data_IF_854098871725
#
_entry.id   IF_854098871725
#
_cell.length_a   1.000
_cell.length_b   1.000
_cell.length_c   1.000
_cell.angle_alpha   90.00
_cell.angle_beta   90.00
_cell.angle_gamma   90.00
#
_symmetry.space_group_name_H-M   'P 1'
#
loop_
_entity.id
_entity.type
_entity.pdbx_description
1 polymer ?
#
# COMPACT_ATOMS: atom_id res chain seq x y z
N UNK A 1 -1.43 21.07 28.11
CA UNK A 1 -1.52 19.52 28.04
C UNK A 1 -2.23 18.78 26.61
N UNK A 2 -2.93 19.22 26.27
CA UNK A 2 -3.89 19.23 24.49
C UNK A 2 -3.17 18.71 23.70
N UNK A 3 -1.53 19.20 23.61
CA UNK A 3 -0.99 18.75 22.34
C UNK A 3 -0.49 17.29 22.41
N UNK A 4 0.31 16.67 23.57
CA UNK A 4 0.57 15.44 23.90
C UNK A 4 -0.43 14.42 23.58
N UNK A 5 -1.45 14.70 23.91
CA UNK A 5 -3.10 13.53 23.38
C UNK A 5 -2.44 13.66 22.40
N UNK A 6 -3.12 14.32 21.13
CA UNK A 6 -2.91 14.15 19.61
C UNK A 6 -1.70 13.84 19.17
N UNK A 7 -0.31 13.76 19.35
CA UNK A 7 0.66 13.14 18.85
C UNK A 7 0.58 11.67 19.05
N UNK A 8 -0.25 11.13 20.70
CA UNK A 8 0.37 10.05 20.79
C UNK A 8 -0.99 9.40 20.00
N UNK A 9 -2.11 9.81 20.18
CA UNK A 9 -3.22 9.02 19.04
C UNK A 9 -2.79 9.02 17.35
N UNK A 10 -2.07 9.95 16.77
CA UNK A 10 -1.88 9.37 15.68
C UNK A 10 -0.68 8.43 15.74
N UNK A 11 0.18 8.31 16.35
CA UNK A 11 0.85 7.00 17.06
C UNK A 11 0.45 5.97 17.21
N UNK A 12 -1.22 5.87 17.55
CA UNK A 12 -1.63 4.57 17.58
C UNK A 12 -2.73 4.14 16.52
N UNK A 13 -3.09 5.34 15.56
CA UNK A 13 -3.93 5.18 14.53
C UNK A 13 -2.22 4.22 13.58
N UNK A 14 -1.16 4.74 13.53
CA UNK A 14 -0.11 3.84 12.98
C UNK A 14 0.20 2.64 13.58
N UNK A 15 -0.09 2.21 14.40
CA UNK A 15 0.25 1.02 14.91
C UNK A 15 -1.20 0.17 14.73
N UNK A 16 -2.16 0.58 13.39
CA UNK A 16 -3.57 -0.37 13.63
C UNK A 16 -3.14 -0.54 11.76
N UNK A 17 -2.37 0.03 11.29
CA UNK A 17 -1.88 -0.18 10.04
C UNK A 17 -1.29 -1.73 10.14
N UNK A 18 -1.62 -2.40 8.99
CA UNK A 18 -0.94 -4.29 8.69
C UNK A 18 0.42 -3.51 9.17
N UNK A 19 0.91 -2.85 9.20
CA UNK A 19 2.78 -3.01 9.29
C UNK A 19 3.24 -2.06 10.54
N UNK A 20 3.54 -3.21 11.48
CA UNK A 20 4.54 -2.83 12.47
C UNK A 20 5.47 -2.55 11.68
N UNK A 21 6.36 -1.44 12.26
CA UNK A 21 7.75 -1.22 11.87
C UNK A 21 8.81 -2.72 11.35
N UNK A 22 9.02 -2.81 10.47
CA UNK A 22 9.81 -4.10 10.40
C UNK A 22 9.07 -5.45 9.87
N UNK A 23 7.60 -5.79 9.91
CA UNK A 23 7.24 -6.78 9.25
C UNK A 23 6.18 -6.27 7.64
N UNK A 24 6.99 -6.98 6.76
CA UNK A 24 5.99 -6.99 5.89
C UNK A 24 4.84 -7.79 5.83
N UNK A 25 3.56 -7.48 5.72
CA UNK A 25 2.07 -7.86 5.34
C UNK A 25 2.34 -9.29 4.65
N UNK A 26 1.70 -10.61 5.47
CA UNK A 26 1.99 -11.63 4.47
C UNK A 26 1.03 -11.63 3.15
N UNK A 27 -0.20 -10.75 2.63
CA UNK A 27 -0.82 -10.57 1.72
C UNK A 27 0.19 -9.94 0.66
N UNK A 28 1.50 -9.32 0.93
CA UNK A 28 2.22 -8.84 -0.17
C UNK A 28 3.74 -9.81 -0.54
N UNK A 29 3.70 -10.89 0.59
CA UNK A 29 4.83 -11.95 0.70
C UNK A 29 4.67 -13.12 -0.12
N UNK A 30 3.07 -12.70 -1.56
CA UNK A 30 2.87 -14.00 -2.16
C UNK A 30 4.08 -14.15 -2.99
N UNK A 31 4.67 -15.66 -2.86
CA UNK A 31 5.60 -16.08 -3.59
C UNK A 31 4.92 -16.63 -5.07
N UNK A 32 4.55 -15.97 -5.53
CA UNK A 32 3.61 -16.80 -6.93
C UNK A 32 4.11 -15.64 -7.92
N UNK A 33 5.07 -15.53 -8.83
CA UNK A 33 5.35 -14.97 -10.01
C UNK A 33 4.32 -14.68 -10.20
N UNK A 34 3.75 -12.83 -10.60
CA UNK A 34 3.08 -12.59 -11.22
C UNK A 34 3.12 -12.53 -13.13
N UNK A 35 1.79 -12.84 -13.30
CA UNK A 35 1.86 -12.41 -15.21
C UNK A 35 1.25 -11.80 -15.08
N UNK A 36 1.66 -10.86 -16.89
CA UNK A 36 0.74 -10.18 -16.96
C UNK A 36 -0.94 -10.11 -16.85
N UNK A 37 -1.92 -10.05 -16.89
CA UNK A 37 -3.27 -10.62 -16.55
C UNK A 37 -3.66 -10.88 -15.13
N UNK A 38 -2.52 -11.23 -14.79
CA UNK A 38 -2.96 -12.19 -13.14
C UNK A 38 -3.92 -11.17 -12.42
N UNK A 39 -4.47 -11.37 -11.52
CA UNK A 39 -5.37 -10.53 -10.45
C UNK A 39 -5.34 -11.23 -9.14
N UNK A 40 -5.16 -11.01 -7.92
CA UNK A 40 -4.84 -11.02 -6.83
C UNK A 40 -5.43 -10.69 -5.55
N UNK A 41 -6.38 -11.19 -4.78
CA UNK A 41 -7.08 -10.07 -3.97
C UNK A 41 -6.10 -9.98 -2.68
N UNK A 42 -5.22 -8.60 -2.59
CA UNK A 42 -4.85 -8.37 -1.58
C UNK A 42 -5.47 -7.07 -0.85
N UNK A 43 -5.34 -7.45 0.41
CA UNK A 43 -5.85 -6.56 1.60
C UNK A 43 -7.51 -6.31 1.26
N UNK A 44 -8.13 -7.74 0.72
CA UNK A 44 -9.29 -7.83 0.15
C UNK A 44 -9.57 -6.81 -1.23
N UNK A 45 -9.03 -6.32 -1.75
CA UNK A 45 -8.74 -5.62 -3.13
C UNK A 45 -8.22 -6.57 -4.12
N UNK A 46 -9.00 -6.66 -4.94
CA UNK A 46 -8.48 -7.01 -6.73
C UNK A 46 -7.65 -6.18 -6.83
N UNK A 47 -6.66 -6.84 -6.96
CA UNK A 47 -5.30 -6.58 -7.96
C UNK A 47 -4.31 -7.03 -8.60
N UNK A 48 -4.61 -6.46 -9.69
CA UNK A 48 -4.42 -6.92 -11.06
C UNK A 48 -2.99 -6.76 -11.63
N UNK A 49 -2.36 -6.94 -12.24
CA UNK A 49 -0.78 -6.91 -12.74
C UNK A 49 -0.84 -6.52 -14.35
N UNK A 50 -1.45 -5.43 -14.99
CA UNK A 50 -1.60 -5.11 -16.16
C UNK A 50 -0.20 -5.44 -17.10
N UNK A 51 0.90 -4.89 -16.33
CA UNK A 51 1.86 -5.49 -16.97
C UNK A 51 2.93 -5.11 -16.17
N UNK A 52 4.29 -6.03 -16.19
CA UNK A 52 5.56 -5.75 -15.19
C UNK A 52 6.58 -6.77 -15.91
N UNK A 53 6.51 -7.77 -16.79
CA UNK A 53 7.78 -8.34 -17.46
C UNK A 53 7.22 -8.22 -18.36
N UNK A 54 8.91 -7.64 -19.24
CA UNK A 54 9.08 -7.60 -20.39
C UNK A 54 9.68 -9.07 -21.15
N UNK A 55 8.75 -9.60 -22.20
CA UNK A 55 9.15 -10.74 -22.65
C UNK A 55 10.96 -10.69 -23.36
N UNK A 56 11.18 -10.06 -23.50
CA UNK A 56 13.15 -9.70 -24.13
C UNK A 56 13.79 -10.27 -23.00
N UNK A 57 13.12 -10.03 -21.25
CA UNK A 57 13.90 -10.47 -20.54
C UNK A 57 14.38 -12.32 -20.35
N UNK A 58 13.68 -13.42 -20.94
CA UNK A 58 13.64 -14.37 -21.54
C UNK A 58 15.03 -15.11 -20.47
N UNK A 59 16.10 -14.34 -20.68
CA UNK A 59 17.42 -14.55 -19.90
C UNK A 59 17.49 -14.30 -18.45
N UNK A 60 16.60 -13.49 -17.67
CA UNK A 60 16.61 -13.04 -16.96
C UNK A 60 14.75 -13.24 -16.22
N UNK A 61 14.67 -14.40 -17.04
CA UNK A 61 13.08 -14.72 -16.05
C UNK A 61 13.74 -14.84 -14.65
N UNK A 62 14.04 -14.12 -13.81
CA UNK A 62 15.19 -14.39 -12.24
C UNK A 62 13.83 -14.70 -11.08
N UNK A 63 13.89 -16.08 -10.98
CA UNK A 63 13.47 -16.71 -9.71
C UNK A 63 14.19 -16.25 -8.72
N UNK A 64 13.44 -14.88 -7.88
CA UNK A 64 13.65 -14.23 -7.31
C UNK A 64 13.94 -12.46 -7.50
N UNK A 65 13.30 -11.91 -8.74
CA UNK A 65 12.62 -10.27 -8.69
C UNK A 65 11.40 -10.12 -8.17
N UNK A 66 10.69 -9.57 -7.17
CA UNK A 66 9.55 -9.11 -7.03
C UNK A 66 8.95 -8.15 -6.89
N UNK A 67 8.08 -7.50 -7.52
CA UNK A 67 7.33 -6.64 -7.23
C UNK A 67 5.95 -6.26 -6.96
N UNK A 68 5.37 -6.51 -6.04
CA UNK A 68 4.02 -6.15 -5.12
C UNK A 68 3.48 -5.17 -4.60
N UNK A 69 2.05 -4.79 -4.72
CA UNK A 69 1.22 -3.74 -4.81
C UNK A 69 0.26 -4.40 -4.07
N UNK A 70 -0.20 -3.95 -2.96
CA UNK A 70 -1.14 -3.72 -2.66
C UNK A 70 -2.13 -2.33 -1.68
N UNK A 71 -3.11 -2.09 -1.71
CA UNK A 71 -3.72 -1.22 -1.19
C UNK A 71 -4.67 -1.24 -0.29
N UNK A 72 -5.17 -0.20 0.37
CA UNK A 72 -5.50 -0.45 2.21
C UNK A 72 -6.44 1.02 2.24
N UNK A 73 -7.77 0.75 1.67
CA UNK A 73 -9.04 1.97 1.68
C UNK A 73 -8.95 2.73 2.74
N UNK A 74 -9.27 4.11 3.42
CA UNK A 74 -9.40 4.92 4.12
C UNK A 74 -10.15 4.36 5.10
N UNK A 75 -11.41 3.65 4.41
CA UNK A 75 -12.28 3.30 5.04
C UNK A 75 -12.54 1.52 5.70
N UNK A 76 -11.65 1.11 5.26
CA UNK A 76 -11.17 0.04 5.94
C UNK A 76 -10.13 0.09 7.10
N UNK A 77 -9.44 1.43 6.75
CA UNK A 77 -8.41 1.60 8.45
C UNK A 77 -9.43 2.23 9.29
N UNK A 78 -10.39 3.10 9.48
CA UNK A 78 -11.27 3.27 10.06
C UNK A 78 -12.42 2.08 10.85
N UNK A 79 -12.42 1.08 9.90
CA UNK A 79 -13.34 0.35 10.10
C UNK A 79 -12.81 -0.45 11.34
N UNK A 80 -11.66 -0.86 10.85
CA UNK A 80 -10.60 -1.72 11.95
C UNK A 80 -10.32 -1.24 13.13
N UNK A 81 -10.37 0.43 13.37
CA UNK A 81 -9.59 1.38 13.92
C UNK A 81 -10.93 1.49 15.07
N UNK A 82 -11.84 1.77 14.47
CA UNK A 82 -13.33 1.72 15.06
C UNK A 82 -13.70 0.25 16.09
N UNK A 83 -13.49 -0.48 15.95
CA UNK A 83 -13.79 -1.77 16.75
C UNK A 83 -13.03 -1.58 17.84
N UNK A 84 -11.55 -0.86 17.91
CA UNK A 84 -10.48 -0.62 18.86
C UNK A 84 -11.27 0.46 19.77
N UNK A 85 -11.72 1.41 19.10
CA UNK A 85 -11.81 2.68 19.93
C UNK A 85 -13.17 2.85 20.98
N UNK A 86 -14.05 1.65 20.15
CA UNK A 86 -15.21 1.35 20.96
C UNK A 86 -14.83 0.75 22.48
N UNK A 87 -14.07 -0.30 22.25
CA UNK A 87 -13.37 -1.49 23.33
C UNK A 87 -12.26 -0.17 24.50
N UNK A 88 -12.11 0.63 24.09
CA UNK A 88 -11.00 1.53 24.63
C UNK A 88 -12.22 2.47 25.07
N UNK A 89 -13.46 2.58 24.62
CA UNK A 89 -13.84 3.97 25.18
C UNK A 89 -13.89 5.46 24.83
N UNK A 90 -12.59 5.51 24.14
CA UNK A 90 -12.34 6.38 23.11
C UNK A 90 -13.86 7.72 23.08
N UNK A 91 -13.49 8.55 23.50
CA UNK A 91 -14.87 10.09 23.35
C UNK A 91 -14.44 10.22 21.94
N UNK A 92 -15.76 11.05 21.53
CA UNK A 92 -16.03 11.21 20.30
C UNK A 92 -15.28 12.37 19.96
N UNK A 93 -14.86 13.33 20.63
CA UNK A 93 -14.30 14.08 19.81
C UNK A 93 -12.61 14.05 19.41
N UNK A 94 -12.44 12.78 20.67
CA UNK A 94 -11.14 12.64 20.11
C UNK A 94 -11.17 11.74 19.29
N UNK A 95 -12.23 10.94 18.57
CA UNK A 95 -12.13 10.01 17.28
C UNK A 95 -12.55 11.17 16.04
N UNK A 96 -13.22 11.83 16.28
CA UNK A 96 -14.11 12.70 15.12
C UNK A 96 -12.42 13.48 14.80
N UNK A 97 -11.52 13.82 15.89
CA UNK A 97 -10.61 14.87 15.40
C UNK A 97 -9.42 13.90 14.82
N UNK A 98 -9.56 12.43 14.99
CA UNK A 98 -8.10 11.52 14.77
C UNK A 98 -8.63 11.20 12.64
N UNK A 99 -10.01 11.01 12.54
CA UNK A 99 -10.64 10.63 11.44
C UNK A 99 -10.17 12.22 10.73
N UNK A 100 -10.20 13.39 10.85
CA UNK A 100 -9.88 14.63 10.29
C UNK A 100 -8.66 14.49 10.01
N UNK A 101 -8.02 14.33 10.68
CA UNK A 101 -6.45 13.76 10.57
C UNK A 101 -5.87 13.11 9.56
N UNK A 102 -6.47 11.54 10.05
CA UNK A 102 -6.41 10.83 8.84
C UNK A 102 -6.80 10.84 7.10
N UNK A 103 -8.25 11.70 7.17
CA UNK A 103 -8.41 12.62 5.84
C UNK A 103 -7.71 13.18 5.05
N UNK A 104 -6.76 14.32 6.12
CA UNK A 104 -6.46 14.71 5.76
C UNK A 104 -4.98 14.38 4.59
N UNK A 105 -4.27 13.52 5.26
CA UNK A 105 -3.24 12.86 5.03
C UNK A 105 -3.21 11.62 3.76
N UNK A 106 -4.49 10.74 4.14
CA UNK A 106 -4.57 9.61 3.57
C UNK A 106 -6.04 9.49 2.90
N UNK A 107 -6.57 10.64 2.18
CA UNK A 107 -7.80 10.54 1.81
C UNK A 107 -8.76 9.46 0.88
N UNK A 108 -7.69 8.87 0.00
CA UNK A 108 -7.59 7.53 -1.00
C UNK A 108 -6.69 6.72 -0.33
N UNK A 109 -6.40 6.26 0.93
CA UNK A 109 -6.03 5.45 1.78
C UNK A 109 -4.69 5.18 2.13
N UNK A 110 -4.16 4.01 1.30
CA UNK A 110 -2.63 3.49 1.44
C UNK A 110 -2.12 2.36 0.56
N UNK A 111 -0.91 3.04 -0.08
CA UNK A 111 -0.47 2.28 -1.02
C UNK A 111 0.48 1.17 -0.68
N UNK A 112 1.05 0.00 -0.84
CA UNK A 112 1.67 -0.57 -0.37
C UNK A 112 2.72 -0.93 -1.28
N UNK A 113 3.99 -0.99 -1.31
CA UNK A 113 5.34 -1.63 -2.06
C UNK A 113 5.74 -2.21 -1.60
N UNK A 114 5.73 -3.59 -2.08
CA UNK A 114 7.32 -4.96 -1.45
C UNK A 114 8.08 -4.70 -2.72
N UNK A 115 9.31 -4.82 -2.87
CA UNK A 115 10.72 -5.19 -4.15
C UNK A 115 11.23 -6.50 -3.53
N UNK A 116 11.46 -7.25 -4.26
CA UNK A 116 12.56 -7.94 -3.98
C UNK A 116 13.41 -8.72 -5.28
N UNK A 117 14.45 -8.45 -4.76
CA UNK A 117 15.86 -8.13 -6.02
C UNK A 117 17.18 -8.88 -5.55
N UNK A 118 17.62 -9.50 -6.72
CA UNK A 118 18.96 -10.35 -6.58
C UNK A 118 20.32 -9.55 -5.69
N UNK A 119 20.35 -8.13 -5.97
CA UNK A 119 21.26 -7.35 -5.68
C UNK A 119 20.85 -6.50 -4.79
N UNK A 120 21.49 -6.01 -3.29
CA UNK A 120 21.58 -5.26 -2.87
C UNK A 120 21.14 -3.94 -2.76
N UNK A 121 21.97 -3.50 -4.21
CA UNK A 121 21.62 -2.01 -4.60
C UNK A 121 20.39 -1.65 -5.51
N UNK A 122 20.31 -3.12 -5.82
CA UNK A 122 18.84 -2.84 -6.53
C UNK A 122 17.38 -2.88 -6.35
N UNK A 123 17.47 -3.32 -4.73
CA UNK A 123 16.29 -3.47 -3.60
C UNK A 123 16.51 -2.07 -2.72
N UNK A 124 16.77 -1.06 -3.26
CA UNK A 124 17.09 0.31 -2.34
C UNK A 124 15.63 1.22 -2.95
N UNK A 125 15.08 1.26 -2.31
CA UNK A 125 13.81 2.26 -2.51
C UNK A 125 14.12 3.51 -2.96
N UNK A 126 14.95 4.15 -2.92
CA UNK A 126 15.42 5.59 -3.53
C UNK A 126 15.39 5.41 -5.07
N UNK A 127 15.56 4.31 -6.00
CA UNK A 127 15.55 3.96 -7.15
C UNK A 127 14.37 3.59 -7.97
N UNK A 128 13.11 3.62 -6.48
CA UNK A 128 11.94 3.29 -7.10
C UNK A 128 10.67 5.09 -6.94
N UNK A 129 9.54 5.06 -7.70
CA UNK A 129 8.90 5.53 -7.08
C UNK A 129 7.75 5.29 -7.93
N UNK A 130 6.88 5.92 -7.14
CA UNK A 130 5.43 5.41 -7.86
C UNK A 130 4.31 6.53 -7.93
N UNK A 131 3.45 5.98 -9.33
CA UNK A 131 2.55 7.35 -9.63
C UNK A 131 1.23 6.85 -10.03
N UNK A 132 0.10 7.75 -8.98
CA UNK A 132 -1.47 6.73 -9.42
C UNK A 132 -2.29 7.75 -10.95
N UNK A 133 -2.49 6.87 -11.53
CA UNK A 133 -3.63 7.37 -12.50
C UNK A 133 -4.82 7.16 -12.13
N UNK A 134 -5.95 7.83 -12.98
CA UNK A 134 -7.66 7.26 -12.95
C UNK A 134 -7.23 6.53 -14.06
N UNK A 135 -8.94 6.39 -14.44
CA UNK A 135 -8.90 5.05 -15.75
C UNK A 135 -9.00 5.66 -16.97
N UNK A 136 -8.68 7.17 -17.14
CA UNK A 136 -8.27 7.60 -18.24
C UNK A 136 -7.29 8.32 -18.32
N UNK A 137 -6.10 7.55 -17.59
CA UNK A 137 -4.62 7.58 -17.78
C UNK A 137 -4.15 9.12 -17.14
N UNK A 138 -5.05 9.60 -16.28
CA UNK A 138 -4.81 11.01 -15.58
C UNK A 138 -4.12 10.58 -14.67
N UNK A 139 -3.06 11.19 -14.25
CA UNK A 139 -1.67 11.58 -13.30
C UNK A 139 -2.58 12.13 -12.17
N UNK A 140 -2.78 11.62 -10.75
CA UNK A 140 -3.42 12.27 -9.79
C UNK A 140 -2.34 12.31 -9.11
N UNK A 141 -1.34 11.06 -8.62
CA UNK A 141 -0.52 11.76 -7.73
C UNK A 141 0.74 10.95 -7.97
N UNK A 142 1.94 11.30 -7.34
CA UNK A 142 3.22 10.52 -7.73
C UNK A 142 4.20 10.49 -6.06
N UNK A 143 5.01 9.80 -5.94
CA UNK A 143 6.31 10.05 -5.00
C UNK A 143 7.03 8.93 -4.91
N UNK A 144 8.43 10.04 -5.02
CA UNK A 144 9.31 9.23 -5.48
C UNK A 144 10.15 8.60 -3.44
N UNK A 145 10.99 8.22 -3.61
CA UNK A 145 10.99 7.02 -2.07
C UNK A 145 12.23 8.12 -2.02
N UNK A 146 12.68 7.72 -0.52
CA UNK A 146 13.70 8.23 0.23
C UNK A 146 14.79 7.05 0.45
N UNK A 147 16.31 7.05 -0.13
CA UNK A 147 16.95 6.11 0.46
C UNK A 147 16.25 5.06 1.67
N UNK A 148 16.75 3.75 1.93
CA UNK A 148 16.12 2.79 2.80
C UNK A 148 17.14 1.37 2.63
N UNK A 149 18.01 1.26 3.63
CA UNK A 149 18.72 0.34 3.72
C UNK A 149 17.67 -1.34 3.39
N UNK A 150 18.20 -2.39 2.27
CA UNK A 150 17.04 -3.59 1.88
C UNK A 150 17.45 -4.46 3.19
N UNK A 151 16.93 -4.77 3.41
CA UNK A 151 16.41 -6.36 4.27
C UNK A 151 17.02 -7.55 3.19
N UNK A 152 18.17 -8.00 3.87
CA UNK A 152 18.51 -9.63 3.21
C UNK A 152 17.08 -10.79 3.82
N UNK A 153 16.88 -11.46 2.31
CA UNK A 153 15.92 -12.76 2.91
C UNK A 153 16.32 -13.63 3.82
N UNK A 154 15.68 -14.63 4.75
CA UNK A 154 16.23 -15.89 5.58
C UNK A 154 17.12 -16.37 4.84
N UNK A 155 17.02 -16.69 3.24
CA UNK A 155 17.72 -17.69 2.39
C UNK A 155 19.36 -16.94 2.23
N UNK A 156 19.18 -15.57 2.36
CA UNK A 156 20.50 -15.15 1.86
C UNK A 156 20.20 -14.81 0.50
N UNK A 157 19.48 -15.15 -0.24
CA UNK A 157 19.34 -15.79 -2.06
C UNK A 157 18.83 -14.18 -2.68
N UNK A 158 18.55 -13.21 -1.59
CA UNK A 158 17.70 -11.85 -2.41
C UNK A 158 18.15 -10.80 -1.36
N UNK A 159 16.95 -9.49 -1.37
CA UNK A 159 17.82 -8.31 -1.17
C UNK A 159 15.87 -7.46 -1.24
N UNK A 160 15.29 -7.43 0.11
CA UNK A 160 14.13 -7.13 0.09
C UNK A 160 13.71 -5.63 0.45
N UNK A 161 12.62 -4.76 -0.15
CA UNK A 161 12.55 -3.53 1.14
C UNK A 161 11.12 -3.58 0.86
N UNK A 162 10.47 -2.65 1.66
CA UNK A 162 9.04 -2.27 1.76
C UNK A 162 8.71 -1.32 2.66
N UNK A 163 7.67 -0.51 1.23
CA UNK A 163 7.02 1.09 2.39
C UNK A 163 5.38 0.94 1.99
N UNK A 164 5.20 1.79 2.97
CA UNK A 164 3.61 2.27 3.28
C UNK A 164 3.39 3.88 2.66
N UNK A 165 2.88 4.12 1.65
CA UNK A 165 2.32 5.09 1.12
C UNK A 165 0.91 5.67 1.66
N UNK A 166 1.00 7.33 2.53
CA UNK A 166 -0.02 8.00 2.55
C UNK A 166 -0.71 8.78 0.88
N UNK A 167 -2.00 8.19 0.65
CA UNK A 167 -2.62 8.66 -0.39
C UNK A 167 -3.59 10.38 0.21
N UNK A 168 -2.51 11.62 -0.27
CA UNK A 168 -3.79 12.67 0.79
C UNK A 168 -4.86 12.77 -0.50
N UNK A 169 -5.28 12.18 -1.70
CA UNK A 169 -6.12 12.65 -2.50
C UNK A 169 -7.45 11.28 -2.48
N UNK A 170 -8.78 11.61 -2.54
CA UNK A 170 -9.39 10.41 -3.11
C UNK A 170 -9.65 9.76 -4.48
N UNK A 171 -9.51 8.40 -4.39
CA UNK A 171 -9.40 7.90 -5.51
C UNK A 171 -10.62 7.30 -6.08
N UNK A 172 -11.15 6.90 -6.90
CA UNK A 172 -11.92 6.29 -7.67
C UNK A 172 -11.73 5.19 -8.21
N UNK A 173 -12.57 3.94 -8.52
CA UNK A 173 -12.64 2.31 -8.96
C UNK A 173 -12.34 2.59 -10.30
N UNK A 174 -12.07 2.40 -11.38
CA UNK A 174 -10.41 1.39 -11.05
C UNK A 174 -9.76 2.36 -11.26
N UNK A 175 -8.34 2.12 -10.09
CA UNK A 175 -7.35 3.22 -10.29
C UNK A 175 -6.03 2.75 -10.80
N UNK A 176 -4.93 2.56 -10.92
CA UNK A 176 -3.98 2.83 -11.44
C UNK A 176 -2.90 2.88 -11.37
N UNK A 177 -2.07 1.99 -10.33
CA UNK A 177 -0.52 2.49 -9.45
C UNK A 177 0.84 2.03 -10.29
N UNK A 178 1.55 2.42 -11.09
CA UNK A 178 2.37 2.52 -11.59
C UNK A 178 3.72 2.56 -10.50
N UNK A 179 4.64 1.85 -10.79
CA UNK A 179 6.13 1.21 -10.15
C UNK A 179 7.09 1.61 -11.02
N UNK A 180 7.86 2.59 -11.16
CA UNK A 180 9.27 2.91 -11.95
C UNK A 180 10.27 2.45 -11.03
N UNK A 181 10.99 1.60 -12.15
CA UNK A 181 12.30 0.81 -11.50
C UNK A 181 13.47 2.03 -11.99
N UNK A 182 14.27 3.04 -11.74
CA UNK A 182 15.21 3.71 -12.21
C UNK A 182 16.32 3.51 -12.78
N UNK A 183 16.54 2.01 -12.47
CA UNK A 183 17.93 1.04 -12.32
C UNK A 183 17.82 0.50 -13.36
N UNK A 184 16.65 0.00 -13.39
CA UNK A 184 16.15 -1.05 -14.93
C UNK A 184 16.87 -0.21 -16.30
N UNK A 185 17.78 -0.46 -16.36
CA UNK A 185 18.05 0.01 -18.78
C UNK A 185 17.27 0.23 -19.51
N UNK A 186 16.18 -0.57 -19.29
CA UNK A 186 14.54 -1.05 -20.12
C UNK A 186 13.33 -0.19 -19.39
N UNK A 187 13.42 0.42 -18.41
CA UNK A 187 12.27 1.21 -18.07
C UNK A 187 11.19 0.16 -17.64
N UNK A 188 11.62 -0.98 -16.57
CA UNK A 188 10.84 -1.57 -16.43
C UNK A 188 9.46 -1.13 -15.40
N UNK A 189 8.47 -0.76 -15.60
CA UNK A 189 7.63 -0.01 -15.28
C UNK A 189 6.46 -1.19 -15.38
N UNK A 190 6.28 -0.99 -14.04
CA UNK A 190 4.84 -2.64 -13.71
C UNK A 190 3.62 -1.75 -13.14
N UNK A 191 2.96 -2.27 -13.68
CA UNK A 191 1.49 -1.28 -13.82
C UNK A 191 0.41 -2.11 -13.14
N UNK A 192 -0.63 -1.68 -12.18
CA UNK A 192 -1.02 -2.77 -11.25
C UNK A 192 -2.07 -1.74 -11.53
N UNK A 193 -3.73 -2.67 -11.31
CA UNK A 193 -4.77 -2.31 -11.59
C UNK A 193 -5.43 -2.13 -10.44
N UNK A 194 -6.28 -1.52 -9.54
CA UNK A 194 -6.85 -1.65 -7.98
C UNK A 194 -7.99 -1.84 -8.79
N UNK A 195 -8.77 -2.75 -8.12
CA UNK A 195 -10.63 -2.73 -8.14
C UNK A 195 -11.47 -2.58 -6.96
N UNK A 196 -12.70 -2.21 -6.77
CA UNK A 196 -13.48 -2.04 -5.76
C UNK A 196 -13.50 -3.75 -5.22
N UNK A 197 -13.61 -3.42 -4.10
CA UNK A 197 -13.98 -4.47 -3.14
C UNK A 197 -15.46 -5.06 -3.39
N UNK A 198 -15.52 -6.20 -4.55
CA UNK A 198 -16.81 -6.59 -4.23
C UNK A 198 -17.88 -6.49 -2.93
N UNK A 199 -18.52 -5.57 -2.64
CA UNK A 199 -19.26 -5.54 -1.58
C UNK A 199 -20.33 -6.71 -1.88
N UNK A 200 -20.17 -8.06 -0.93
CA UNK A 200 -21.46 -8.77 -0.46
C UNK A 200 -21.71 -8.82 0.43
N UNK A 201 -23.04 -7.83 0.45
CA UNK A 201 -24.08 -7.19 1.31
C UNK A 201 -23.26 -6.68 2.59
N UNK A 202 -22.21 -5.68 2.91
CA UNK A 202 -21.77 -4.80 3.55
C UNK A 202 -22.53 -3.84 3.43
N UNK A 203 -23.33 -3.63 4.53
CA UNK A 203 -24.31 -2.55 4.82
C UNK A 203 -23.21 -1.12 5.23
N UNK A 204 -23.09 -0.12 4.38
CA UNK A 204 -22.09 0.93 4.46
C UNK A 204 -22.55 1.48 5.77
N UNK A 205 -21.43 1.16 6.80
CA UNK A 205 -21.87 1.91 8.05
C UNK A 205 -21.41 3.15 7.70
N UNK A 206 -22.48 4.03 8.17
CA UNK A 206 -22.25 5.36 8.20
C UNK A 206 -20.90 5.82 9.66
N UNK A 207 -20.68 7.02 8.96
CA UNK A 207 -19.64 7.60 10.52
C UNK A 207 -20.81 7.82 11.65
N UNK A 208 -21.94 7.79 11.29
CA UNK A 208 -23.24 8.00 12.43
C UNK A 208 -23.06 6.82 13.13
N UNK A 209 -22.76 5.50 12.66
CA UNK A 209 -23.02 3.83 13.03
C UNK A 209 -22.04 3.85 13.88
N UNK A 210 -20.44 4.05 13.53
CA UNK A 210 -19.74 3.81 14.39
C UNK A 210 -19.82 4.91 15.70
N UNK A 211 -20.93 5.80 15.68
CA UNK A 211 -20.83 6.53 17.05
C UNK A 211 -21.93 6.17 17.87
N UNK A 212 -23.13 5.14 17.32
CA UNK A 212 -23.77 4.51 18.67
C UNK A 212 -23.37 3.48 19.22
#
# INVERSE_FOLDING_TARGET
MKKIITTTLILLAASFLPAQEGTVPADLLIDIRWQDGDTRTIFSHPVTQVYGQREDSKLYQNVGEVTNVGYYSLNQVLENIGSSWKRQKIDNETVQTTVDSLRKVAAGGYVYLYIERFLENRANLQYFFIIIRDKNDKTLYSKYFQYQAPNVTATRSTWWNYIVTEIPIELEYPFYVYVNDKQSQHLSDFKFRIDAVELKDVEVISVDEVME
#
